data_IF_630375958292
#
_entry.id   IF_630375958292
#
_cell.length_a   1.000
_cell.length_b   1.000
_cell.length_c   1.000
_cell.angle_alpha   90.00
_cell.angle_beta   90.00
_cell.angle_gamma   90.00
#
_symmetry.space_group_name_H-M   'P 1'
#
loop_
_entity.id
_entity.type
_entity.pdbx_description
1 polymer ?
#
# COMPACT_ATOMS: atom_id res chain seq x y z
N UNK A 1 -1.59 -10.72 5.97
CA UNK A 1 -0.89 -10.05 4.68
C UNK A 1 0.64 -10.24 4.64
N UNK A 2 1.31 -10.05 3.44
CA UNK A 2 2.25 -10.67 3.20
C UNK A 2 3.66 -9.94 2.75
N UNK A 3 4.83 -9.66 3.47
CA UNK A 3 5.62 -8.57 3.30
C UNK A 3 5.94 -8.60 1.60
N UNK A 4 6.26 -7.78 0.99
CA UNK A 4 6.49 -7.89 -0.41
C UNK A 4 7.88 -8.58 -0.92
N UNK A 5 8.75 -7.89 -0.14
CA UNK A 5 9.87 -8.06 0.20
C UNK A 5 10.71 -9.08 0.51
N UNK A 6 10.66 -9.78 1.14
CA UNK A 6 11.13 -11.27 1.81
C UNK A 6 9.95 -12.02 1.50
N UNK A 7 8.91 -12.49 1.24
CA UNK A 7 7.74 -13.12 1.33
C UNK A 7 6.79 -13.65 2.52
N UNK A 8 7.70 -13.42 3.81
CA UNK A 8 7.23 -13.70 4.80
C UNK A 8 5.76 -12.85 5.40
N UNK A 9 4.80 -13.61 6.45
CA UNK A 9 3.35 -13.21 7.09
C UNK A 9 3.80 -11.76 7.38
N UNK A 10 3.48 -10.77 7.63
CA UNK A 10 3.30 -9.20 8.30
C UNK A 10 2.07 -9.68 9.38
N UNK A 11 2.19 -9.93 10.64
CA UNK A 11 1.62 -10.01 11.66
C UNK A 11 -0.05 -9.09 11.74
N UNK A 12 -1.05 -9.30 12.75
CA UNK A 12 -2.14 -8.91 12.40
C UNK A 12 -1.55 -7.86 13.88
N UNK A 13 -1.19 -6.59 13.77
CA UNK A 13 -1.19 -5.89 14.87
C UNK A 13 0.51 -5.16 14.90
N UNK A 14 1.27 -5.80 13.71
CA UNK A 14 2.30 -4.95 13.60
C UNK A 14 2.38 -3.82 12.81
N UNK A 15 3.53 -3.01 12.98
CA UNK A 15 3.49 -1.59 12.30
C UNK A 15 3.88 -2.45 10.68
N UNK A 16 3.48 -1.57 9.75
CA UNK A 16 4.17 -1.68 8.31
C UNK A 16 3.87 -0.86 7.83
N UNK A 17 4.93 -1.11 6.70
CA UNK A 17 5.17 0.00 5.38
C UNK A 17 4.43 -0.49 4.33
N UNK A 18 2.87 0.45 3.50
CA UNK A 18 2.06 0.14 2.63
C UNK A 18 2.76 1.14 1.50
N UNK A 19 2.93 0.65 0.57
CA UNK A 19 3.16 1.51 -0.95
C UNK A 19 1.34 1.39 -1.37
N UNK A 20 0.71 2.51 -1.30
CA UNK A 20 -0.60 2.54 -1.71
C UNK A 20 -0.55 3.23 -3.13
N UNK A 21 -0.92 3.30 -4.36
CA UNK A 21 -1.49 4.18 -5.47
C UNK A 21 -2.92 4.66 -5.56
N UNK A 22 -3.08 5.78 -5.53
CA UNK A 22 -4.12 6.58 -5.54
C UNK A 22 -4.73 6.47 -7.19
N UNK A 23 -6.18 6.17 -6.97
CA UNK A 23 -7.06 6.14 -8.44
C UNK A 23 -8.06 6.77 -7.98
N UNK A 24 -8.22 7.18 -9.16
CA UNK A 24 -9.62 8.06 -9.72
C UNK A 24 -10.65 6.86 -9.90
N UNK A 25 -11.85 6.86 -9.35
CA UNK A 25 -12.93 5.87 -9.55
C UNK A 25 -14.52 6.97 -9.84
N UNK A 26 -14.56 6.77 -11.35
CA UNK A 26 -15.75 7.31 -11.34
C UNK A 26 -17.12 6.53 -10.79
N UNK A 27 -17.38 6.67 -9.88
CA UNK A 27 -18.93 6.14 -9.35
C UNK A 27 -19.89 5.88 -10.67
N UNK A 28 -20.62 4.65 -10.17
CA UNK A 28 -21.13 3.77 -11.15
C UNK A 28 -22.83 5.15 -12.19
N UNK A 29 -22.79 6.18 -11.49
CA UNK A 29 -23.86 7.19 -11.92
C UNK A 29 -22.86 8.62 -12.58
N UNK A 30 -21.60 8.27 -12.76
CA UNK A 30 -21.05 9.25 -13.47
C UNK A 30 -20.49 10.48 -12.97
N UNK A 31 -21.28 10.99 -12.18
CA UNK A 31 -21.47 12.12 -11.18
C UNK A 31 -19.61 12.57 -10.50
N UNK A 32 -19.80 11.34 -9.23
CA UNK A 32 -19.28 11.45 -8.16
C UNK A 32 -17.44 10.84 -8.90
N UNK A 33 -16.33 11.55 -8.99
CA UNK A 33 -14.96 11.11 -8.83
C UNK A 33 -14.96 11.01 -7.11
N UNK A 34 -14.77 10.00 -6.97
CA UNK A 34 -13.78 9.66 -5.78
C UNK A 34 -12.44 9.10 -6.19
N UNK A 35 -11.72 9.49 -5.05
CA UNK A 35 -9.60 9.33 -4.86
C UNK A 35 -9.95 7.86 -3.40
N UNK A 36 -9.62 6.76 -4.20
CA UNK A 36 -9.60 6.08 -3.66
C UNK A 36 -8.02 5.27 -3.40
N UNK A 37 -7.35 5.09 -2.30
CA UNK A 37 -5.89 4.35 -2.45
C UNK A 37 -6.17 3.13 -2.29
N UNK A 38 -5.62 2.58 -3.11
CA UNK A 38 -5.84 1.11 -3.72
C UNK A 38 -4.09 0.88 -2.43
N UNK A 39 -4.29 -0.32 -1.90
CA UNK A 39 -2.81 -1.07 -1.60
C UNK A 39 -1.92 -1.37 -2.61
N UNK A 40 -0.72 -1.27 -3.08
CA UNK A 40 -0.20 -1.87 -3.85
C UNK A 40 1.00 -3.04 -3.24
N UNK A 41 1.34 -2.73 -2.36
CA UNK A 41 2.71 -3.55 -1.57
C UNK A 41 2.59 -3.22 -0.44
N UNK A 42 3.54 -3.83 0.48
CA UNK A 42 3.17 -3.93 1.74
C UNK A 42 4.38 -4.56 2.03
N UNK A 43 5.06 -3.98 3.19
CA UNK A 43 6.79 -4.54 3.53
C UNK A 43 6.74 -4.12 5.37
N UNK A 44 7.53 -5.27 5.94
CA UNK A 44 7.66 -4.84 7.16
C UNK A 44 8.87 -3.77 7.35
N UNK A 45 8.88 -3.11 8.19
CA UNK A 45 10.05 -1.30 8.32
C UNK A 45 11.44 -2.13 7.83
N UNK A 46 11.76 -3.33 8.50
CA UNK A 46 13.01 -3.02 7.82
C UNK A 46 13.25 -3.42 6.40
N UNK A 47 12.31 -4.17 5.73
CA UNK A 47 11.87 -5.28 4.61
C UNK A 47 11.46 -3.78 3.68
N UNK A 48 11.06 -2.28 3.96
CA UNK A 48 10.73 -1.49 3.01
C UNK A 48 11.75 -0.60 2.12
N UNK A 49 11.41 -0.24 1.18
CA UNK A 49 12.59 0.28 0.40
C UNK A 49 12.73 1.82 0.98
N UNK A 50 14.13 1.61 1.09
CA UNK A 50 15.14 3.31 1.43
C UNK A 50 15.05 3.98 0.27
N UNK A 51 14.43 5.29 0.18
CA UNK A 51 14.38 6.15 -0.71
C UNK A 51 16.26 6.53 -0.89
N UNK A 52 16.37 6.38 -1.85
CA UNK A 52 18.16 6.98 -2.11
C UNK A 52 18.46 8.07 -1.85
N UNK A 53 18.82 8.34 -0.73
CA UNK A 53 19.63 9.42 -0.07
C UNK A 53 18.84 10.12 1.37
N UNK A 54 18.79 9.38 2.31
CA UNK A 54 18.96 9.57 3.71
C UNK A 54 19.99 9.95 4.65
#
# INVERSE_FOLDING_TARGET
MTCSACGNEIERGDTYVAITRNCERVGRLGAIKVKAAELVAAYHEDCAPKPDGA
#
